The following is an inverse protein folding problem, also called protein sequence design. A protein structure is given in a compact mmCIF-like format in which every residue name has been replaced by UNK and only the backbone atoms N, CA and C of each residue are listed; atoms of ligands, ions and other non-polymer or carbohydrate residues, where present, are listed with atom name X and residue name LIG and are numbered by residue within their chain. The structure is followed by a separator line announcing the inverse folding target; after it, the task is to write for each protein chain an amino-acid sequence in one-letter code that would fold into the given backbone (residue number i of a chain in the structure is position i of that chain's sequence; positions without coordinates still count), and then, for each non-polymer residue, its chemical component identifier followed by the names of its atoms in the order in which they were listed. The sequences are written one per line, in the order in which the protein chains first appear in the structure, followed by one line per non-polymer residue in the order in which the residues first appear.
data_IF_286854618775
#
_entry.id   IF_286854618775
#
_cell.length_a   1.000
_cell.length_b   1.000
_cell.length_c   1.000
_cell.angle_alpha   90.00
_cell.angle_beta   90.00
_cell.angle_gamma   90.00
#
_symmetry.space_group_name_H-M   'P 1'
#
loop_
_entity.id
_entity.type
_entity.pdbx_description
1 polymer ?
#
# COMPACT_ATOMS: atom_id res chain seq x y z
N UNK A 1 51.72 48.92 15.61
CA UNK A 1 52.40 49.54 14.34
C UNK A 1 51.92 48.24 13.43
N UNK A 2 51.59 48.80 12.46
CA UNK A 2 50.67 47.69 11.26
C UNK A 2 51.97 47.14 10.35
N UNK A 3 51.54 46.05 10.05
CA UNK A 3 51.81 45.40 8.69
C UNK A 3 49.80 44.74 8.24
N UNK A 4 49.00 45.05 7.61
CA UNK A 4 48.66 45.04 5.87
C UNK A 4 49.44 43.90 5.40
N UNK A 5 48.82 43.02 4.61
CA UNK A 5 48.89 42.41 3.11
C UNK A 5 48.43 40.81 3.89
N UNK A 6 48.10 40.29 3.50
CA UNK A 6 47.29 40.19 2.18
C UNK A 6 46.70 38.57 2.06
N UNK A 7 45.73 38.39 1.66
CA UNK A 7 44.61 37.04 1.24
C UNK A 7 44.96 36.76 -0.07
N UNK A 8 45.54 35.36 -0.27
CA UNK A 8 44.80 34.74 -0.95
C UNK A 8 45.29 33.43 -0.32
N UNK A 9 44.14 32.16 0.08
CA UNK A 9 43.57 31.62 -1.05
C UNK A 9 43.72 30.66 -1.01
N UNK A 10 42.78 29.02 -1.31
CA UNK A 10 43.18 27.92 -1.43
C UNK A 10 43.44 26.87 -0.66
N UNK A 11 42.22 26.54 0.50
CA UNK A 11 42.26 25.03 0.70
C UNK A 11 41.01 24.74 1.19
N UNK A 12 39.48 24.76 1.58
CA UNK A 12 38.75 23.79 1.76
C UNK A 12 37.38 23.88 0.89
N UNK A 13 37.65 23.04 -0.14
CA UNK A 13 36.66 22.51 -1.17
C UNK A 13 36.55 21.06 -0.27
N UNK A 14 35.46 20.16 0.04
CA UNK A 14 35.09 18.84 0.05
C UNK A 14 35.27 19.04 2.04
N UNK A 15 34.21 19.24 2.83
CA UNK A 15 33.34 18.52 3.05
C UNK A 15 32.13 18.94 3.90
N UNK A 16 30.70 18.82 2.57
CA UNK A 16 29.56 19.63 3.36
C UNK A 16 28.40 18.43 2.81
N UNK A 17 28.52 16.84 2.44
CA UNK A 17 27.61 16.52 2.03
C UNK A 17 27.25 14.97 3.09
N UNK A 18 28.06 14.77 4.16
CA UNK A 18 27.86 13.95 4.68
C UNK A 18 27.33 13.36 6.06
N UNK A 19 26.62 14.65 6.50
CA UNK A 19 25.70 15.27 7.81
C UNK A 19 24.57 14.90 8.19
N UNK A 20 23.72 14.68 6.91
CA UNK A 20 22.44 14.72 7.34
C UNK A 20 21.87 13.49 7.02
N UNK A 21 22.34 12.01 7.07
CA UNK A 21 22.10 10.71 7.02
C UNK A 21 21.94 10.34 8.39
N UNK A 22 22.29 10.98 9.77
CA UNK A 22 22.78 10.54 10.79
C UNK A 22 21.44 10.82 12.00
N UNK A 23 20.06 11.79 11.66
CA UNK A 23 19.14 11.89 12.55
C UNK A 23 17.85 10.86 11.88
N UNK A 24 18.17 9.91 11.77
CA UNK A 24 16.96 9.28 11.49
C UNK A 24 16.65 8.37 12.97
N UNK A 25 15.54 9.32 13.11
CA UNK A 25 14.82 9.04 14.15
C UNK A 25 13.99 7.44 14.45
N UNK A 26 14.59 6.52 14.98
CA UNK A 26 13.35 5.89 15.51
C UNK A 26 12.06 5.83 15.83
N UNK A 27 11.35 6.28 14.85
CA UNK A 27 9.71 6.39 15.49
C UNK A 27 9.53 5.62 16.51
N UNK A 28 9.51 6.17 17.82
CA UNK A 28 8.32 5.64 18.56
C UNK A 28 7.08 5.36 18.60
N UNK A 29 6.77 3.98 18.75
CA UNK A 29 5.67 3.64 18.36
C UNK A 29 4.54 5.21 19.57
N UNK A 30 3.38 5.32 18.75
CA UNK A 30 2.45 6.33 19.48
C UNK A 30 1.25 5.34 19.85
N UNK A 31 0.94 5.50 21.25
CA UNK A 31 0.21 4.18 22.27
C UNK A 31 -1.41 4.74 21.24
N UNK A 32 -1.74 3.13 20.90
CA UNK A 32 -2.90 3.37 20.37
C UNK A 32 -3.01 3.53 19.29
N UNK A 33 -1.92 3.32 18.35
CA UNK A 33 -1.67 3.09 16.58
C UNK A 33 -1.80 1.95 16.27
N UNK A 34 -2.98 1.97 15.99
CA UNK A 34 -3.05 0.26 15.17
C UNK A 34 -1.42 -0.32 14.03
N UNK A 35 -0.84 -1.19 15.03
CA UNK A 35 0.57 -1.63 14.26
C UNK A 35 0.03 -2.71 13.33
N UNK A 36 0.32 -2.74 11.90
CA UNK A 36 0.28 -3.70 11.20
C UNK A 36 0.70 -4.84 11.59
N UNK A 37 0.34 -6.30 11.65
CA UNK A 37 0.53 -7.12 12.40
C UNK A 37 1.62 -7.98 11.08
N UNK A 38 2.66 -8.68 11.25
CA UNK A 38 3.57 -9.21 10.76
C UNK A 38 2.86 -10.08 9.45
N UNK A 39 3.16 -10.00 8.76
CA UNK A 39 2.19 -10.32 7.13
C UNK A 39 1.21 -9.54 6.57
N UNK A 40 0.60 -8.44 6.93
CA UNK A 40 -0.25 -7.21 6.15
C UNK A 40 0.76 -6.71 5.25
N UNK A 41 1.73 -6.68 5.53
CA UNK A 41 2.44 -5.25 4.25
C UNK A 41 2.93 -6.66 3.19
N UNK A 42 2.05 -5.97 2.12
CA UNK A 42 2.17 -5.63 0.60
C UNK A 42 1.80 -7.26 -0.09
N UNK A 43 0.32 -7.63 0.33
CA UNK A 43 -0.68 -8.21 -0.36
C UNK A 43 -1.44 -7.20 -1.30
N UNK A 44 -1.94 -5.93 -1.03
CA UNK A 44 -2.81 -5.08 -1.19
C UNK A 44 -2.20 -3.68 -1.90
N UNK A 45 -0.98 -3.17 -1.69
CA UNK A 45 -0.53 -1.64 -1.26
C UNK A 45 -0.03 -1.11 -3.28
N UNK A 46 0.05 -2.48 -4.47
CA UNK A 46 0.73 -1.86 -5.73
C UNK A 46 0.23 -2.90 -6.91
N UNK A 47 -0.80 -3.51 -6.79
CA UNK A 47 -1.17 -4.47 -7.77
C UNK A 47 -2.44 -3.70 -8.37
N UNK A 48 -3.24 -3.74 -9.86
CA UNK A 48 -4.18 -3.19 -10.17
C UNK A 48 -5.09 -4.18 -9.28
N UNK A 49 -5.88 -3.88 -8.37
CA UNK A 49 -6.41 -4.59 -7.45
C UNK A 49 -7.80 -5.36 -7.94
N UNK A 50 -7.95 -4.60 -9.21
CA UNK A 50 -9.59 -4.85 -10.22
C UNK A 50 -9.30 -6.22 -11.04
N UNK A 51 -7.57 -5.97 -11.34
CA UNK A 51 -7.02 -7.65 -11.30
C UNK A 51 -7.41 -8.35 -11.03
N UNK A 52 -7.33 -8.29 -9.46
CA UNK A 52 -7.10 -9.69 -8.72
C UNK A 52 -8.06 -10.56 -8.51
N UNK A 53 -7.12 -11.94 -8.72
CA UNK A 53 -7.98 -12.88 -9.07
C UNK A 53 -8.63 -14.28 -7.96
N UNK A 54 -9.43 -14.73 -8.23
CA UNK A 54 -10.00 -15.38 -6.87
C UNK A 54 -9.32 -16.43 -6.57
N UNK A 55 -8.23 -16.41 -6.96
CA UNK A 55 -7.05 -17.74 -6.50
C UNK A 55 -6.23 -16.72 -5.01
N UNK A 56 -6.31 -15.50 -5.95
CA UNK A 56 -5.31 -14.58 -5.00
C UNK A 56 -6.23 -14.26 -3.94
N UNK A 57 -7.64 -13.96 -4.13
CA UNK A 57 -8.01 -13.25 -2.84
C UNK A 57 -8.78 -14.09 -1.86
N UNK A 58 -9.13 -15.61 -2.26
CA UNK A 58 -9.07 -16.66 -1.31
C UNK A 58 -8.42 -16.41 -0.42
N UNK A 59 -7.14 -16.57 -0.03
CA UNK A 59 -6.03 -16.71 1.00
C UNK A 59 -5.62 -15.15 1.51
N UNK A 60 -6.42 -13.77 1.01
CA UNK A 60 -6.36 -13.17 1.54
C UNK A 60 -6.38 -12.62 3.05
N UNK A 61 -6.20 -12.06 4.31
CA UNK A 61 -6.90 -11.22 4.65
C UNK A 61 -8.03 -10.47 5.16
N UNK A 62 -8.95 -9.97 5.97
CA UNK A 62 -10.14 -9.45 5.79
C UNK A 62 -9.89 -8.12 5.23
N UNK A 63 -8.09 -7.41 5.75
CA UNK A 63 -7.97 -5.56 5.28
C UNK A 63 -7.63 -6.22 3.94
N UNK A 64 -7.15 -6.95 3.28
CA UNK A 64 -6.78 -7.23 1.45
C UNK A 64 -8.42 -7.62 0.94
N UNK A 65 -8.74 -8.22 1.52
CA UNK A 65 -10.28 -8.13 0.75
C UNK A 65 -11.08 -7.05 1.14
N UNK A 66 -10.86 -6.49 1.93
CA UNK A 66 -11.83 -5.21 1.69
C UNK A 66 -11.08 -3.91 0.67
N UNK A 67 -10.04 -4.02 0.81
CA UNK A 67 -9.05 -2.88 -0.11
C UNK A 67 -9.51 -3.58 -1.50
N UNK A 68 -10.05 -4.68 -2.15
CA UNK A 68 -10.04 -4.85 -3.46
C UNK A 68 -11.65 -4.54 -3.62
N UNK A 69 -12.28 -4.98 -2.45
CA UNK A 69 -14.09 -4.49 -2.48
C UNK A 69 -13.83 -2.75 -2.84
N UNK A 70 -13.55 -2.23 -1.93
CA UNK A 70 -13.32 -0.86 -1.91
C UNK A 70 -12.51 0.06 -3.86
N UNK A 71 -12.27 -0.94 -4.42
CA UNK A 71 -11.46 -0.43 -5.86
C UNK A 71 -12.84 -0.94 -6.60
N UNK A 72 -13.30 -2.09 -6.10
CA UNK A 72 -14.61 -2.16 -7.07
C UNK A 72 -15.80 -1.21 -7.13
N UNK A 73 -15.94 -1.07 -5.84
CA UNK A 73 -16.85 0.14 -5.37
C UNK A 73 -16.52 1.56 -6.49
N UNK A 74 -15.27 1.65 -6.00
CA UNK A 74 -14.76 3.07 -6.79
C UNK A 74 -15.15 3.53 -8.66
N UNK A 75 -14.36 1.75 -9.05
CA UNK A 75 -14.88 1.21 -10.18
C UNK A 75 -16.20 1.54 -10.50
N UNK A 76 -17.35 1.82 -10.04
CA UNK A 76 -18.87 2.04 -10.33
C UNK A 76 -19.67 0.95 -9.61
N UNK A 77 -19.10 -0.18 -9.32
CA UNK A 77 -20.00 -1.12 -8.69
C UNK A 77 -21.11 -0.53 -7.11
N UNK A 78 -21.95 0.52 -7.29
CA UNK A 78 -22.66 1.06 -6.11
C UNK A 78 -23.02 -0.06 -5.21
N UNK A 79 -23.64 -1.27 -5.16
CA UNK A 79 -23.82 -2.34 -4.52
C UNK A 79 -22.16 -3.02 -3.18
N UNK A 80 -21.31 -2.70 -4.50
CA UNK A 80 -20.18 -3.06 -3.55
C UNK A 80 -20.12 -2.02 -3.00
N UNK A 81 -19.92 0.09 -3.19
CA UNK A 81 -19.78 0.79 -2.61
C UNK A 81 -20.38 0.98 -1.51
N UNK A 82 -21.31 0.68 -1.44
CA UNK A 82 -22.50 0.50 -0.19
C UNK A 82 -21.93 0.07 0.97
N UNK A 83 -21.17 -1.02 1.13
CA UNK A 83 -20.93 -1.77 1.79
C UNK A 83 -19.87 -2.96 1.45
N UNK A 84 -18.52 -2.22 1.25
CA UNK A 84 -17.41 -3.19 1.05
C UNK A 84 -16.80 -4.33 1.95
N UNK A 85 -17.34 -3.92 3.10
CA UNK A 85 -16.90 -5.46 4.27
C UNK A 85 -17.61 -6.39 3.96
N UNK A 86 -19.41 -6.47 4.00
CA UNK A 86 -20.39 -7.45 3.31
C UNK A 86 -19.84 -7.82 2.15
N UNK A 87 -20.04 -7.27 1.46
CA UNK A 87 -19.04 -8.19 -0.16
C UNK A 87 -17.51 -8.73 -0.08
N UNK A 88 -16.85 -8.17 1.13
CA UNK A 88 -15.84 -8.74 1.26
C UNK A 88 -16.06 -10.48 1.14
N UNK A 89 -16.76 -10.92 2.53
CA UNK A 89 -17.01 -12.11 2.85
C UNK A 89 -18.20 -13.07 1.70
N UNK A 90 -19.02 -12.09 0.63
CA UNK A 90 -19.86 -12.39 -0.08
C UNK A 90 -18.39 -13.18 -1.56
N UNK A 91 -17.79 -12.01 -1.56
CA UNK A 91 -16.82 -12.34 -3.15
C UNK A 91 -16.15 -13.94 -2.49
N UNK A 92 -15.81 -13.86 -1.55
CA UNK A 92 -14.33 -14.89 -0.97
C UNK A 92 -15.56 -16.35 -0.89
N UNK A 93 -17.18 -16.16 -0.69
CA UNK A 93 -17.49 -17.40 -1.06
C UNK A 93 -18.11 -17.92 -2.03
N UNK A 94 -18.05 -16.52 -3.05
CA UNK A 94 -18.45 -16.73 -4.49
C UNK A 94 -17.04 -17.32 -4.89
N UNK A 95 -16.06 -17.05 -4.77
CA UNK A 95 -14.75 -17.53 -5.51
C UNK A 95 -14.13 -18.76 -5.55
N UNK A 96 -14.97 -19.37 -4.15
CA UNK A 96 -14.85 -21.01 -3.65
C UNK A 96 -15.42 -21.84 -5.00
N UNK A 97 -16.38 -21.51 -5.73
CA UNK A 97 -17.13 -22.07 -7.05
C UNK A 97 -16.62 -21.55 -8.19
N UNK A 98 -15.99 -20.19 -8.11
CA UNK A 98 -15.57 -20.09 -9.45
C UNK A 98 -14.60 -19.96 -9.74
N UNK A 99 -13.87 -20.22 -10.95
CA UNK A 99 -12.75 -20.26 -11.88
C UNK A 99 -11.49 -19.56 -10.67
N UNK A 100 -10.52 -20.42 -10.88
CA UNK A 100 -9.57 -19.31 -9.70
C UNK A 100 -8.44 -18.12 -10.75
N UNK A 101 -8.42 -18.24 -12.44
CA UNK A 101 -8.47 -17.22 -12.84
C UNK A 101 -9.06 -16.11 -13.00
N UNK A 102 -10.62 -16.80 -12.61
CA UNK A 102 -11.43 -14.93 -12.91
C UNK A 102 -11.46 -14.13 -12.46
N UNK A 103 -11.27 -12.84 -12.32
CA UNK A 103 -11.08 -11.71 -11.78
C UNK A 103 -12.15 -11.51 -10.59
N UNK A 104 -12.44 -10.96 -9.27
CA UNK A 104 -12.93 -10.91 -8.20
C UNK A 104 -14.37 -10.34 -9.09
N UNK A 105 -13.82 -8.93 -9.49
CA UNK A 105 -15.06 -8.40 -10.29
C UNK A 105 -16.16 -8.67 -11.22
N UNK A 106 -15.76 -9.47 -11.95
CA UNK A 106 -16.35 -10.32 -12.47
C UNK A 106 -17.32 -11.50 -12.07
N UNK A 107 -16.78 -11.80 -11.02
CA UNK A 107 -17.48 -13.07 -9.98
C UNK A 107 -18.40 -11.70 -9.23
N UNK A 108 -18.18 -10.78 -8.77
CA UNK A 108 -19.12 -10.21 -8.22
C UNK A 108 -20.51 -9.52 -8.25
N UNK A 109 -19.94 -9.07 -9.83
CA UNK A 109 -21.11 -8.28 -10.92
C UNK A 109 -21.79 -9.43 -11.90
N UNK A 110 -21.61 -10.98 -11.28
CA UNK A 110 -21.99 -11.79 -11.81
C UNK A 110 -21.75 -11.90 -13.46
N UNK A 111 -20.45 -11.43 -13.75
CA UNK A 111 -20.18 -11.87 -15.09
C UNK A 111 -20.44 -12.59 -16.46
N UNK A 112 -21.37 -12.64 -17.30
CA UNK A 112 -21.59 -13.68 -17.68
C UNK A 112 -20.27 -13.14 -19.09
N UNK A 113 -19.28 -14.35 -19.34
CA UNK A 113 -18.75 -14.52 -20.27
C UNK A 113 -19.32 -14.79 -21.70
#
# INVERSE_FOLDING_TARGET
MVPKKMLPGKTAVLVAAALVMLLGGCSRPIDGTPVAAPGEVGMGAGADLLETTCREYVPMGQSGRREVMTAIGEAGNRLVATNPDLWAGVAAALCTFADPSAPVKDVVTGGVR
#
